data_IF_697127432709
#
_entry.id   IF_697127432709
#
_cell.length_a   1.000
_cell.length_b   1.000
_cell.length_c   1.000
_cell.angle_alpha   90.00
_cell.angle_beta   90.00
_cell.angle_gamma   90.00
#
_symmetry.space_group_name_H-M   'P 1'
#
loop_
_entity.id
_entity.type
_entity.pdbx_description
1 polymer ?
#
# COMPACT_ATOMS: atom_id res chain seq x y z
N UNK A 1 -3.69 -9.81 20.83
CA UNK A 1 -2.97 -9.25 19.39
C UNK A 1 -2.90 -7.32 19.22
N UNK A 2 -2.22 -6.91 19.21
CA UNK A 2 -2.38 -5.23 18.19
C UNK A 2 -1.16 -5.27 16.94
N UNK A 3 -1.56 -4.84 16.19
CA UNK A 3 -0.44 -4.77 15.26
C UNK A 3 0.31 -3.03 15.61
N UNK A 4 1.70 -2.82 15.45
CA UNK A 4 2.37 -1.74 14.99
C UNK A 4 2.44 -1.20 13.59
N UNK A 5 1.88 0.04 12.89
CA UNK A 5 2.26 0.38 11.67
C UNK A 5 3.55 1.51 12.26
N UNK A 6 4.78 1.15 11.36
CA UNK A 6 5.75 2.26 11.64
C UNK A 6 5.39 3.00 10.18
N UNK A 7 5.93 4.47 10.21
CA UNK A 7 6.03 4.95 9.03
C UNK A 7 6.95 6.27 9.49
N UNK A 8 7.31 7.21 8.84
CA UNK A 8 8.32 8.32 8.60
C UNK A 8 7.99 9.27 7.75
N UNK A 9 8.75 10.58 8.25
CA UNK A 9 7.89 11.93 7.61
C UNK A 9 9.21 12.26 6.24
N UNK A 10 8.78 12.86 5.80
CA UNK A 10 9.61 13.48 4.15
C UNK A 10 10.69 14.09 5.05
N UNK A 11 10.61 15.03 5.93
CA UNK A 11 12.08 15.49 6.82
C UNK A 11 12.79 14.89 7.11
N UNK A 12 12.07 13.49 7.80
CA UNK A 12 12.99 12.35 8.63
C UNK A 12 13.53 11.93 7.88
N UNK A 13 13.13 11.25 6.62
CA UNK A 13 13.76 10.46 5.64
C UNK A 13 14.98 10.86 5.50
N UNK A 14 16.54 10.06 5.36
CA UNK A 14 17.74 10.72 5.11
C UNK A 14 18.02 10.72 3.42
N UNK A 15 18.72 11.42 3.22
CA UNK A 15 18.82 12.27 2.16
C UNK A 15 18.94 10.83 0.87
N UNK A 16 19.83 10.45 1.03
CA UNK A 16 19.47 9.34 -0.06
C UNK A 16 17.76 9.09 -0.53
N UNK A 17 17.28 9.03 0.70
CA UNK A 17 16.15 8.35 0.26
C UNK A 17 14.98 9.41 -0.41
N UNK A 18 15.27 10.16 0.20
CA UNK A 18 15.18 11.73 -0.73
C UNK A 18 15.62 11.71 -2.07
N UNK A 19 16.50 11.38 -2.33
CA UNK A 19 17.28 11.38 -3.84
C UNK A 19 16.40 10.79 -4.24
N UNK A 20 16.35 9.44 -3.96
CA UNK A 20 15.73 8.44 -5.15
C UNK A 20 14.14 8.63 -5.51
N UNK A 21 13.48 9.13 -4.21
CA UNK A 21 12.14 10.14 -4.88
C UNK A 21 12.05 10.78 -5.99
N UNK A 22 13.14 12.02 -5.89
CA UNK A 22 13.41 13.07 -6.57
C UNK A 22 13.46 12.18 -8.07
N UNK A 23 14.64 11.21 -8.04
CA UNK A 23 14.86 10.58 -8.97
C UNK A 23 13.56 9.89 -9.90
N UNK A 24 13.25 9.00 -9.30
CA UNK A 24 11.36 8.28 -9.76
C UNK A 24 10.58 9.34 -10.68
N UNK A 25 11.31 10.99 -10.47
CA UNK A 25 9.89 11.49 -10.76
C UNK A 25 10.86 12.58 -11.38
N UNK A 26 12.02 11.85 -12.05
CA UNK A 26 12.61 12.54 -13.25
C UNK A 26 13.46 14.17 -12.72
N UNK A 27 14.47 13.79 -11.44
CA UNK A 27 14.83 15.04 -10.66
C UNK A 27 14.37 16.34 -11.01
N UNK A 28 12.53 15.75 -10.14
CA UNK A 28 11.75 17.06 -9.49
C UNK A 28 11.59 17.06 -8.23
N UNK A 29 12.14 17.91 -7.59
CA UNK A 29 11.83 17.75 -5.80
C UNK A 29 10.51 17.28 -5.55
N UNK A 30 9.77 18.72 -5.98
CA UNK A 30 8.36 18.94 -5.67
C UNK A 30 7.29 17.28 -5.59
N UNK A 31 7.75 17.14 -6.98
CA UNK A 31 6.93 15.64 -7.68
C UNK A 31 7.09 14.53 -6.61
N UNK A 32 8.68 14.47 -6.43
CA UNK A 32 9.12 13.32 -5.77
C UNK A 32 8.68 13.26 -3.97
N UNK A 33 8.56 14.40 -3.74
CA UNK A 33 7.76 14.79 -2.15
C UNK A 33 6.23 14.23 -2.05
N UNK A 34 5.43 14.54 -3.36
CA UNK A 34 4.50 14.26 -4.13
C UNK A 34 3.61 12.94 -3.85
N UNK A 35 4.58 12.08 -4.72
CA UNK A 35 4.90 10.60 -4.74
C UNK A 35 5.17 10.10 -3.27
N UNK A 36 6.11 10.41 -2.31
CA UNK A 36 6.09 9.94 -1.39
C UNK A 36 4.80 10.13 -0.30
N UNK A 37 4.08 11.40 -0.47
CA UNK A 37 3.33 11.83 -0.10
C UNK A 37 2.23 11.13 0.23
N UNK A 38 1.64 10.85 -1.30
CA UNK A 38 0.53 9.57 -1.61
C UNK A 38 0.51 8.48 -1.52
N UNK A 39 2.12 7.86 -2.10
CA UNK A 39 2.23 6.74 -1.45
C UNK A 39 2.19 6.19 -0.39
N UNK A 40 3.04 6.56 0.75
CA UNK A 40 3.63 6.49 1.84
C UNK A 40 2.61 7.26 3.41
N UNK A 41 1.74 8.26 3.05
CA UNK A 41 0.93 8.86 3.72
C UNK A 41 -0.84 8.44 3.76
N UNK A 42 -0.83 7.97 2.36
CA UNK A 42 -2.59 8.10 1.72
C UNK A 42 -2.62 6.31 1.64
N UNK A 43 -2.32 6.05 0.28
CA UNK A 43 -2.02 4.80 -0.29
C UNK A 43 -1.71 3.87 0.55
N UNK A 44 -0.66 3.47 0.67
CA UNK A 44 0.16 2.28 1.35
C UNK A 44 -0.07 2.21 3.30
N UNK A 45 -1.22 2.96 3.64
CA UNK A 45 -1.83 2.46 5.13
C UNK A 45 -2.45 1.52 4.91
N UNK A 46 -3.74 1.93 3.94
CA UNK A 46 -4.61 0.52 3.37
C UNK A 46 -3.77 -0.70 3.41
N UNK A 47 -2.49 -0.86 2.36
CA UNK A 47 -2.36 -2.06 2.22
C UNK A 47 -1.40 -2.39 3.32
N UNK A 48 -1.00 -1.94 4.37
CA UNK A 48 -0.72 -2.39 5.41
C UNK A 48 -1.73 -3.58 5.77
N UNK A 49 -2.91 -2.62 6.07
CA UNK A 49 -3.71 -2.65 7.23
C UNK A 49 -4.28 -3.79 6.30
N UNK A 50 -4.15 -4.55 4.63
CA UNK A 50 -4.12 -5.63 4.54
C UNK A 50 -3.61 -6.71 4.98
N UNK A 51 -2.26 -6.45 5.32
CA UNK A 51 -1.32 -7.61 5.83
C UNK A 51 -1.72 -7.80 7.10
N UNK A 52 -1.90 -6.33 8.26
CA UNK A 52 -2.79 -6.96 9.86
C UNK A 52 -3.58 -7.66 9.78
N UNK A 53 -4.85 -7.01 8.36
CA UNK A 53 -5.89 -8.30 8.81
C UNK A 53 -5.46 -9.68 8.47
N UNK A 54 -4.57 -9.82 7.32
CA UNK A 54 -4.46 -11.65 6.55
C UNK A 54 -4.01 -12.00 8.32
N UNK A 55 -3.01 -11.47 8.99
CA UNK A 55 -2.77 -12.03 9.57
C UNK A 55 -3.41 -12.11 11.36
N UNK A 56 -4.44 -11.22 11.14
CA UNK A 56 -5.42 -11.20 11.90
C UNK A 56 -6.40 -12.63 12.11
N UNK A 57 -7.13 -12.59 10.56
CA UNK A 57 -7.90 -13.91 10.36
C UNK A 57 -7.03 -15.35 9.99
N UNK A 58 -5.54 -15.04 10.07
CA UNK A 58 -5.05 -16.60 9.81
C UNK A 58 -4.88 -16.76 7.98
N UNK A 59 -5.12 -16.06 7.52
CA UNK A 59 -5.20 -16.33 5.99
C UNK A 59 -3.89 -16.41 5.31
N UNK A 60 -3.73 -17.21 5.08
CA UNK A 60 -2.30 -17.71 4.35
C UNK A 60 -2.48 -17.86 2.35
N UNK A 61 -1.30 -16.89 1.85
CA UNK A 61 -1.42 -17.14 0.37
C UNK A 61 -0.62 -17.95 0.05
N UNK A 62 -0.42 -18.80 -1.41
CA UNK A 62 0.11 -19.50 -1.78
C UNK A 62 1.65 -19.25 -2.23
N UNK A 63 1.57 -17.50 -2.35
CA UNK A 63 3.03 -16.94 -2.34
C UNK A 63 3.00 -15.43 -2.44
N UNK A 64 4.23 -15.21 -1.80
CA UNK A 64 3.99 -13.79 -1.31
C UNK A 64 3.80 -12.71 -2.36
N UNK A 65 4.37 -12.89 -3.61
CA UNK A 65 3.37 -12.44 -4.78
C UNK A 65 2.12 -12.58 -4.65
N UNK A 66 1.11 -13.38 -4.01
CA UNK A 66 -0.14 -13.13 -4.32
C UNK A 66 -0.66 -12.79 -3.38
N UNK A 67 0.45 -12.62 -1.78
CA UNK A 67 0.39 -11.67 -0.64
C UNK A 67 -0.21 -10.53 -0.71
N UNK A 68 1.03 -9.87 -1.43
CA UNK A 68 1.23 -8.26 -2.03
C UNK A 68 0.33 -8.07 -2.62
N UNK A 69 -0.11 -8.71 -4.04
CA UNK A 69 -1.22 -8.20 -5.10
C UNK A 69 -2.93 -8.46 -4.18
N UNK A 70 -2.63 -9.11 -3.43
CA UNK A 70 -4.10 -9.14 -2.94
C UNK A 70 -4.23 -7.90 -1.51
N UNK A 71 -3.11 -7.41 -1.02
CA UNK A 71 -3.11 -6.36 -0.34
C UNK A 71 -3.22 -5.10 -1.22
N UNK A 72 -2.52 -4.93 -2.20
CA UNK A 72 -2.63 -3.50 -3.01
C UNK A 72 -4.05 -3.63 -3.76
N UNK A 73 -4.41 -4.92 -3.66
CA UNK A 73 -6.14 -4.86 -4.52
C UNK A 73 -7.07 -4.12 -3.46
N UNK A 74 -6.87 -4.70 -2.01
CA UNK A 74 -7.46 -4.15 -1.32
C UNK A 74 -7.57 -2.71 -1.16
N UNK A 75 -6.11 -2.29 -0.89
CA UNK A 75 -5.78 -0.70 -0.73
C UNK A 75 -7.00 -0.01 -2.04
N UNK A 76 -6.42 -0.92 -3.19
CA UNK A 76 -7.17 -0.14 -4.30
C UNK A 76 -9.17 -0.13 -3.94
N UNK A 77 -9.47 -0.82 -3.98
CA UNK A 77 -10.95 -1.49 -3.94
C UNK A 77 -11.17 -0.30 -2.58
N UNK A 78 -10.59 0.07 -1.47
CA UNK A 78 -11.03 0.80 0.13
C UNK A 78 -10.92 1.94 -0.24
N UNK A 79 -10.01 2.61 -1.30
CA UNK A 79 -10.08 3.85 -1.98
C UNK A 79 -11.20 4.51 -2.50
N UNK A 80 -11.30 3.53 -3.80
CA UNK A 80 -12.63 4.02 -4.61
C UNK A 80 -13.94 3.50 -3.61
N UNK A 81 -13.70 2.71 -2.82
CA UNK A 81 -15.21 2.78 -2.21
C UNK A 81 -15.15 4.12 -1.36
N UNK A 82 -13.97 4.63 -1.01
CA UNK A 82 -14.08 6.09 -0.15
C UNK A 82 -14.25 6.94 -1.22
N UNK A 83 -13.97 6.93 -2.21
CA UNK A 83 -14.95 7.75 -3.49
C UNK A 83 -13.85 8.45 -3.96
N UNK A 84 -12.13 8.40 -3.68
CA UNK A 84 -11.24 9.52 -3.65
C UNK A 84 -10.50 8.96 -5.36
N UNK A 85 -11.28 8.94 -6.57
CA UNK A 85 -10.80 8.44 -7.37
C UNK A 85 -9.66 9.31 -8.09
N UNK A 86 -9.90 10.41 -8.01
CA UNK A 86 -9.33 12.17 -8.13
C UNK A 86 -8.01 11.42 -7.30
N UNK A 87 -7.52 10.97 -6.42
CA UNK A 87 -6.17 10.90 -5.92
C UNK A 87 -5.78 9.54 -6.32
N UNK A 88 -6.87 8.08 -6.44
CA UNK A 88 -6.28 7.01 -7.56
C UNK A 88 -5.23 7.70 -8.40
N UNK A 89 -6.22 8.55 -9.47
CA UNK A 89 -5.45 8.97 -10.87
C UNK A 89 -4.65 9.59 -10.62
N UNK A 90 -4.22 10.36 -9.72
CA UNK A 90 -2.67 11.33 -9.38
C UNK A 90 -1.76 10.12 -9.29
N UNK A 91 -2.39 9.34 -8.06
CA UNK A 91 -1.36 7.98 -7.51
C UNK A 91 -0.91 7.30 -9.36
N UNK A 92 -1.77 7.22 -10.41
CA UNK A 92 -1.44 6.51 -11.28
C UNK A 92 -0.54 6.92 -11.57
N UNK A 93 -0.65 8.30 -11.77
CA UNK A 93 0.38 9.12 -12.70
C UNK A 93 1.62 9.23 -12.29
N UNK A 94 1.62 8.84 -11.07
CA UNK A 94 2.72 8.95 -10.14
C UNK A 94 3.65 7.87 -10.94
N UNK A 95 3.09 6.60 -10.17
CA UNK A 95 3.77 5.97 -10.01
C UNK A 95 4.05 5.06 -11.78
N UNK A 96 3.25 5.39 -12.45
CA UNK A 96 3.12 5.09 -13.97
C UNK A 96 5.05 6.06 -14.37
N UNK A 97 5.08 7.24 -14.02
CA UNK A 97 6.09 7.93 -14.41
C UNK A 97 7.31 6.83 -13.72
N UNK A 98 7.35 6.67 -12.24
CA UNK A 98 8.23 6.38 -11.94
C UNK A 98 8.91 4.56 -12.28
N UNK A 99 7.77 4.25 -12.67
CA UNK A 99 7.88 2.79 -13.28
C UNK A 99 8.93 2.72 -14.58
N UNK A 100 8.29 4.18 -15.16
CA UNK A 100 8.77 3.79 -16.67
C UNK A 100 10.44 4.26 -16.18
N UNK A 101 11.12 5.04 -15.28
CA UNK A 101 12.23 5.32 -15.21
C UNK A 101 12.92 4.34 -14.69
N UNK A 102 12.30 2.90 -13.92
CA UNK A 102 12.70 1.70 -13.56
C UNK A 102 12.97 0.91 -14.20
N UNK A 103 14.50 0.16 -14.24
CA UNK A 103 14.60 -1.42 -14.88
C UNK A 103 13.67 -2.07 -14.39
N UNK A 104 12.96 -3.16 -14.93
CA UNK A 104 12.60 -4.31 -15.05
C UNK A 104 13.34 -5.23 -14.32
N UNK A 105 12.94 -5.57 -13.12
CA UNK A 105 14.22 -6.96 -12.34
C UNK A 105 13.96 -8.25 -13.11
N UNK A 106 12.48 -8.38 -13.40
CA UNK A 106 11.94 -9.62 -14.48
C UNK A 106 12.65 -10.24 -15.65
N UNK A 107 13.52 -10.96 -15.79
CA UNK A 107 14.05 -11.69 -17.00
C UNK A 107 12.34 -11.72 -18.13
N UNK A 108 12.77 -11.82 -19.30
CA UNK A 108 11.79 -11.76 -20.24
C UNK A 108 10.92 -13.23 -20.41
N UNK A 109 11.82 -14.02 -19.98
CA UNK A 109 11.36 -15.48 -19.53
C UNK A 109 10.80 -15.79 -18.63
N UNK A 110 11.02 -15.03 -17.53
CA UNK A 110 10.65 -15.43 -15.98
C UNK A 110 9.26 -15.08 -15.66
N UNK A 111 8.66 -15.87 -14.92
CA UNK A 111 7.26 -16.21 -14.51
C UNK A 111 7.38 -15.33 -13.10
N UNK A 112 6.60 -14.29 -13.37
CA UNK A 112 7.01 -13.17 -12.06
C UNK A 112 6.76 -13.19 -10.77
N UNK A 113 5.34 -14.43 -10.43
CA UNK A 113 5.51 -14.72 -9.32
C UNK A 113 6.35 -15.33 -8.90
N UNK A 114 7.03 -16.28 -9.33
CA UNK A 114 7.97 -17.31 -9.07
C UNK A 114 9.51 -16.71 -9.32
N UNK A 115 9.63 -15.25 -9.65
CA UNK A 115 11.21 -14.60 -9.71
C UNK A 115 10.83 -14.08 -8.38
N UNK A 116 9.77 -12.92 -8.08
CA UNK A 116 9.62 -12.21 -6.78
C UNK A 116 9.65 -13.51 -5.93
N UNK A 117 9.32 -14.37 -5.41
CA UNK A 117 8.84 -15.69 -4.49
C UNK A 117 10.32 -16.23 -4.09
N UNK A 118 11.52 -16.37 -5.30
CA UNK A 118 12.68 -16.69 -5.23
C UNK A 118 13.43 -15.40 -4.90
N UNK A 119 13.59 -14.31 -5.34
CA UNK A 119 14.33 -13.16 -5.10
C UNK A 119 14.12 -12.45 -4.15
N UNK A 120 12.94 -12.87 -3.08
CA UNK A 120 12.32 -11.71 -2.24
C UNK A 120 13.25 -11.23 -1.24
N UNK A 121 14.21 -11.81 -0.69
CA UNK A 121 15.48 -11.05 0.24
C UNK A 121 15.97 -10.06 -0.42
N UNK A 122 16.70 -10.58 -1.96
CA UNK A 122 17.50 -9.40 -2.93
C UNK A 122 16.63 -8.28 -2.84
N UNK A 123 15.54 -8.35 -3.54
CA UNK A 123 14.24 -7.27 -4.13
C UNK A 123 14.13 -6.34 -3.01
N UNK A 124 13.87 -6.77 -1.90
CA UNK A 124 13.37 -6.15 -0.86
C UNK A 124 14.75 -5.47 -0.12
N UNK A 125 15.91 -5.51 -0.63
CA UNK A 125 17.24 -4.52 -0.75
C UNK A 125 17.77 -4.00 -1.33
N UNK A 126 17.21 -3.82 -2.74
CA UNK A 126 16.90 -2.97 -3.93
C UNK A 126 16.01 -2.08 -3.89
N UNK A 127 16.04 -0.69 -3.82
CA UNK A 127 14.85 0.27 -3.29
C UNK A 127 14.19 0.31 -5.32
N UNK A 128 15.32 0.28 -6.04
CA UNK A 128 14.73 0.14 -7.30
C UNK A 128 14.05 -0.64 -7.98
N UNK A 129 14.19 -1.89 -7.50
CA UNK A 129 13.64 -2.92 -8.23
C UNK A 129 12.75 -3.58 -7.98
N UNK A 130 12.22 -3.10 -6.33
CA UNK A 130 11.21 -3.52 -5.18
C UNK A 130 10.07 -2.27 -5.95
N UNK A 131 10.73 -0.93 -5.90
CA UNK A 131 9.20 -0.02 -6.24
C UNK A 131 9.24 -0.59 -7.96
N UNK A 132 9.87 -1.10 -8.65
CA UNK A 132 9.04 -1.02 -9.81
C UNK A 132 8.35 -2.46 -9.73
N UNK A 133 8.13 -3.20 -9.23
CA UNK A 133 7.17 -4.47 -8.56
C UNK A 133 5.98 -3.51 -7.90
N UNK A 134 6.05 -2.95 -7.28
CA UNK A 134 5.30 -2.13 -6.33
C UNK A 134 4.66 -1.23 -7.06
N UNK A 135 4.76 -0.45 -8.10
CA UNK A 135 4.29 0.27 -8.81
C UNK A 135 3.42 -0.89 -9.64
N UNK A 136 4.12 -1.86 -10.30
CA UNK A 136 3.57 -2.60 -11.02
C UNK A 136 2.23 -3.16 -10.34
N UNK A 137 2.16 -3.58 -9.47
CA UNK A 137 0.87 -3.89 -8.56
C UNK A 137 -0.04 -3.36 -8.21
N UNK A 138 0.48 -1.86 -8.20
CA UNK A 138 -0.27 -0.45 -7.96
C UNK A 138 -1.26 -0.51 -9.19
N UNK A 139 -0.68 -0.56 -10.42
CA UNK A 139 -1.29 -0.06 -11.70
C UNK A 139 -2.15 -1.75 -12.35
N UNK A 140 -1.78 -2.55 -11.47
CA UNK A 140 -2.72 -3.61 -11.97
C UNK A 140 -3.77 -3.70 -11.14
N UNK A 141 -3.60 -3.36 -10.01
CA UNK A 141 -4.71 -2.92 -8.88
C UNK A 141 -6.13 -2.23 -9.47
N UNK A 142 -5.52 -1.11 -10.17
CA UNK A 142 -5.92 0.39 -10.46
C UNK A 142 -7.28 -0.64 -11.73
N UNK A 143 -6.21 -1.32 -12.52
CA UNK A 143 -6.90 -1.72 -13.75
C UNK A 143 -8.12 -2.84 -13.39
N UNK A 144 -8.16 -3.56 -12.54
CA UNK A 144 -9.04 -4.74 -11.97
C UNK A 144 -10.43 -4.17 -12.04
N UNK A 145 -10.41 -2.96 -11.49
CA UNK A 145 -11.55 -1.98 -11.35
C UNK A 145 -12.42 -3.02 -9.60
N UNK A 146 -12.16 -3.50 -9.02
CA UNK A 146 -12.72 -4.63 -8.35
C UNK A 146 -13.28 -3.99 -7.10
N UNK A 147 -14.35 -4.19 -6.51
CA UNK A 147 -15.31 -3.76 -5.35
C UNK A 147 -14.48 -4.23 -4.12
N UNK A 148 -14.79 -3.21 -3.00
CA UNK A 148 -14.07 -3.63 -2.03
C UNK A 148 -14.70 -4.96 -1.26
N UNK A 149 -15.73 -5.62 -1.48
CA UNK A 149 -16.36 -6.94 -0.90
C UNK A 149 -15.70 -7.48 -1.55
N UNK A 150 -15.33 -8.06 -2.95
CA UNK A 150 -14.53 -8.70 -3.65
C UNK A 150 -13.27 -8.90 -3.24
N UNK A 151 -12.86 -7.60 -3.01
CA UNK A 151 -11.37 -7.28 -2.30
C UNK A 151 -11.06 -7.80 -1.31
N UNK A 152 -11.83 -7.95 -0.75
CA UNK A 152 -12.16 -8.44 1.33
C UNK A 152 -12.03 -9.96 1.30
N UNK A 153 -13.00 -10.69 0.34
CA UNK A 153 -13.45 -11.99 0.09
C UNK A 153 -11.87 -12.47 -0.36
N UNK A 154 -11.20 -12.34 -1.41
CA UNK A 154 -9.64 -12.58 -1.63
C UNK A 154 -8.86 -12.16 -0.66
N UNK A 155 -8.84 -11.46 0.03
CA UNK A 155 -8.22 -10.72 0.80
C UNK A 155 -7.47 -11.61 2.50
N UNK A 156 -9.33 -11.93 2.85
CA UNK A 156 -9.34 -12.52 4.06
C UNK A 156 -10.44 -13.59 4.43
N UNK A 157 -11.53 -13.32 3.78
CA UNK A 157 -12.92 -14.24 4.08
C UNK A 157 -13.75 -13.95 3.09
N UNK A 158 -14.72 -15.42 2.89
CA UNK A 158 -15.70 -14.85 2.20
C UNK A 158 -17.00 -14.99 2.78
N UNK A 159 -16.79 -14.74 4.29
CA UNK A 159 -18.06 -14.24 4.84
C UNK A 159 -18.42 -12.62 4.52
N UNK A 160 -16.93 -11.75 4.04
CA UNK A 160 -17.33 -10.77 3.57
C UNK A 160 -18.28 -10.00 3.09
N UNK A 161 -19.19 -9.66 3.13
CA UNK A 161 -20.42 -9.01 2.37
C UNK A 161 -20.08 -7.10 1.90
N UNK A 162 -21.38 -7.24 1.33
CA UNK A 162 -21.38 -5.97 0.75
C UNK A 162 -21.99 -4.55 2.12
N UNK A 163 -21.13 -3.84 2.49
CA UNK A 163 -21.25 -3.00 3.68
C UNK A 163 -22.28 -1.84 3.38
N UNK A 164 -22.65 -1.00 4.11
CA UNK A 164 -23.35 0.47 3.99
C UNK A 164 -22.64 1.23 3.20
N UNK A 165 -23.62 2.00 2.27
CA UNK A 165 -22.59 3.15 1.50
C UNK A 165 -21.76 3.64 2.62
N UNK A 166 -20.57 4.19 1.64
CA UNK A 166 -19.44 4.91 2.20
C UNK A 166 -19.99 6.65 2.22
N UNK A 167 -19.58 7.19 3.26
CA UNK A 167 -19.69 8.65 3.31
C UNK A 167 -18.49 8.96 3.10
N UNK A 168 -17.68 9.55 1.97
CA UNK A 168 -16.59 10.11 2.07
C UNK A 168 -16.37 11.43 3.20
N UNK A 169 -15.56 10.98 3.98
CA UNK A 169 -14.43 12.05 4.50
C UNK A 169 -13.44 12.27 3.91
N UNK A 170 -13.84 13.36 3.04
CA UNK A 170 -12.66 14.26 2.12
C UNK A 170 -11.86 14.71 3.11
N UNK A 171 -10.69 13.50 3.66
CA UNK A 171 -9.61 14.34 3.96
C UNK A 171 -8.62 15.94 3.59
N UNK A 172 -9.08 16.43 4.36
CA UNK A 172 -8.10 17.79 4.18
C UNK A 172 -6.59 17.53 3.93
N UNK A 173 -6.02 17.83 2.81
CA UNK A 173 -4.26 17.28 2.26
C UNK A 173 -3.74 17.10 2.68
N UNK A 174 -2.87 15.87 1.52
CA UNK A 174 -2.34 14.93 2.24
C UNK A 174 -0.89 15.51 3.07
N UNK A 175 -0.56 14.95 4.70
CA UNK A 175 0.12 15.41 5.37
C UNK A 175 0.49 14.16 5.93
N UNK A 176 1.54 14.67 6.90
CA UNK A 176 2.44 13.90 7.99
C UNK A 176 1.55 13.16 8.44
N UNK A 177 0.37 13.69 9.29
CA UNK A 177 -0.63 13.73 10.19
C UNK A 177 -1.30 12.43 9.49
N UNK A 178 -1.93 12.62 8.40
CA UNK A 178 -2.83 11.75 7.85
C UNK A 178 -2.85 10.55 8.18
N UNK A 179 -1.95 9.26 8.32
CA UNK A 179 -1.91 8.17 8.36
C UNK A 179 -2.90 8.05 10.01
N UNK A 180 -2.39 9.07 11.05
CA UNK A 180 -3.19 8.96 12.02
C UNK A 180 -4.89 8.73 11.90
N UNK A 181 -5.52 9.60 11.06
CA UNK A 181 -6.76 9.68 10.73
C UNK A 181 -6.93 8.41 9.85
N UNK A 182 -6.48 7.82 8.84
CA UNK A 182 -7.09 7.00 8.08
C UNK A 182 -7.12 5.17 9.00
N UNK A 183 -6.30 5.22 10.18
CA UNK A 183 -7.12 3.90 10.73
C UNK A 183 -8.41 3.99 11.63
N UNK A 184 -9.33 5.24 12.27
CA UNK A 184 -10.06 4.98 12.62
C UNK A 184 -11.14 4.78 11.69
N UNK A 185 -11.17 5.52 9.95
CA UNK A 185 -11.98 5.26 9.41
C UNK A 185 -11.93 4.26 8.28
N UNK A 186 -10.92 3.44 7.91
CA UNK A 186 -10.60 2.36 7.96
C UNK A 186 -11.04 0.72 8.96
N UNK A 187 -10.98 1.02 9.97
CA UNK A 187 -11.80 0.61 11.24
C UNK A 187 -13.23 0.32 10.75
N UNK A 188 -13.85 1.79 10.92
CA UNK A 188 -15.29 1.96 10.93
C UNK A 188 -15.86 1.32 9.69
N UNK A 189 -15.18 1.41 8.18
CA UNK A 189 -15.72 0.76 6.93
C UNK A 189 -15.58 -0.31 6.92
N UNK A 190 -14.59 -1.30 7.63
CA UNK A 190 -14.49 -2.68 7.68
C UNK A 190 -15.40 -3.83 8.29
N UNK A 191 -15.90 -2.84 9.62
CA UNK A 191 -16.64 -3.39 10.73
C UNK A 191 -18.36 -3.19 9.60
N UNK A 192 -18.27 -2.66 8.82
CA UNK A 192 -19.05 -2.62 7.96
C UNK A 192 -19.89 -3.77 6.94
N UNK A 193 -18.28 -4.43 6.52
CA UNK A 193 -17.98 -5.23 6.19
C UNK A 193 -18.20 -6.89 6.89
N UNK A 194 -18.46 -6.85 8.54
CA UNK A 194 -18.03 -7.91 8.93
C UNK A 194 -16.62 -8.24 9.29
N UNK A 195 -15.35 -7.42 8.60
CA UNK A 195 -14.19 -7.28 9.20
C UNK A 195 -13.76 -6.93 9.94
N UNK A 196 -12.89 -7.22 11.05
CA UNK A 196 -12.51 -5.98 12.41
C UNK A 196 -10.95 -6.05 12.26
N UNK A 197 -10.78 -5.00 12.02
CA UNK A 197 -9.35 -4.67 12.27
C UNK A 197 -9.03 -4.59 13.14
N UNK A 198 -8.08 -5.57 13.69
CA UNK A 198 -7.53 -5.07 15.75
C UNK A 198 -6.92 -3.75 15.63
N UNK A 199 -6.59 -3.59 16.76
CA UNK A 199 -6.09 -2.40 17.57
C UNK A 199 -4.82 -1.82 16.74
N UNK A 200 -4.09 -1.02 16.17
CA UNK A 200 -3.20 -0.62 15.20
C UNK A 200 -2.66 0.48 16.19
N UNK A 201 -1.27 0.36 16.76
CA UNK A 201 -0.74 1.23 17.00
C UNK A 201 -0.23 2.48 15.90
N UNK A 202 0.48 3.59 15.33
CA UNK A 202 0.72 3.81 14.67
C UNK A 202 2.28 4.82 15.77
N UNK A 203 3.15 4.21 14.60
CA UNK A 203 4.72 4.97 14.96
C UNK A 203 5.09 5.93 13.89
N UNK A 204 5.44 7.36 14.24
CA UNK A 204 6.47 7.78 13.39
C UNK A 204 7.66 7.84 13.55
N UNK A 205 8.67 7.26 12.89
CA UNK A 205 10.02 6.67 13.04
C UNK A 205 10.49 6.41 12.05
N UNK A 206 11.47 6.97 11.69
CA UNK A 206 12.80 6.15 10.47
C UNK A 206 13.05 4.73 10.59
N UNK A 207 12.56 3.53 9.23
CA UNK A 207 13.26 2.51 9.06
C UNK A 207 13.59 2.30 7.67
N UNK A 208 14.51 1.79 7.47
CA UNK A 208 14.43 1.64 5.88
C UNK A 208 13.86 0.87 4.96
N UNK A 209 13.29 0.40 6.13
CA UNK A 209 12.08 -0.09 5.03
C UNK A 209 10.61 1.22 4.60
N UNK A 210 11.20 2.39 5.08
CA UNK A 210 10.07 3.34 5.28
C UNK A 210 8.87 3.40 5.60
N UNK A 211 7.93 1.97 5.82
CA UNK A 211 6.99 1.57 6.52
C UNK A 211 6.69 0.04 6.66
N UNK A 212 6.38 -0.32 7.78
CA UNK A 212 6.66 -1.19 8.14
C UNK A 212 5.09 -2.18 9.36
N UNK A 213 4.55 -3.39 9.56
CA UNK A 213 3.48 -3.71 10.40
C UNK A 213 4.45 -4.70 10.99
N UNK A 214 4.90 -4.19 12.90
CA UNK A 214 4.76 -4.94 13.57
C UNK A 214 3.83 -5.75 14.70
N UNK A 215 3.52 -6.95 15.01
CA UNK A 215 3.04 -7.56 16.06
C UNK A 215 3.12 -7.94 16.76
N UNK A 216 2.83 -7.03 17.85
CA UNK A 216 2.86 -7.32 19.83
C UNK A 216 1.64 -8.94 19.98
N UNK A 217 2.51 -9.71 21.09
CA UNK A 217 2.08 -10.66 21.94
C UNK A 217 0.64 -9.88 22.63
#
# INVERSE_FOLDING_TARGET
MFATLQYTSWEELPVDYQAFFIELMDNQPQRGRVLFALYYYWFNIAHECGHILRKAYGTRAESRWVEEQAATEFAVAYWRAFGEEGRLAQLADCVEDGKRLLPNPILPDEEPAAYYDTHYTELTQTPHEHSYLQFAWVLDGLAKKQDLTAALRHLVTEQAHAGPPMTPRFYLDIDVHLPLTIIPDLRQVLAGHDVILPPVEIVQSFSPAIQFVGFGS
#
